data_IF_352351058275
#
_entry.id   IF_352351058275
#
_cell.length_a   1.000
_cell.length_b   1.000
_cell.length_c   1.000
_cell.angle_alpha   90.00
_cell.angle_beta   90.00
_cell.angle_gamma   90.00
#
_symmetry.space_group_name_H-M   'P 1'
#
loop_
_entity.id
_entity.type
_entity.pdbx_description
1 polymer ?
#
# COMPACT_ATOMS: atom_id res chain seq x y z
N UNK A 1 11.31 -5.85 14.27
CA UNK A 1 10.38 -7.04 13.36
C UNK A 1 9.83 -6.10 12.35
N UNK A 2 10.34 -6.31 11.15
CA UNK A 2 9.21 -5.61 10.08
C UNK A 2 7.92 -6.75 10.16
N UNK A 3 6.94 -6.69 10.29
CA UNK A 3 5.71 -7.44 9.80
C UNK A 3 6.08 -7.36 8.20
N UNK A 4 6.44 -8.61 7.42
CA UNK A 4 6.56 -9.07 6.51
C UNK A 4 5.12 -9.13 5.47
N UNK A 5 4.09 -7.92 4.57
CA UNK A 5 3.24 -8.48 4.00
C UNK A 5 3.13 -9.65 3.53
N UNK A 6 4.19 -10.26 3.47
CA UNK A 6 4.02 -11.60 2.31
C UNK A 6 3.91 -12.81 3.27
N UNK A 7 4.40 -12.78 4.40
CA UNK A 7 3.71 -13.20 5.95
C UNK A 7 2.47 -13.65 6.47
N UNK A 8 1.59 -12.71 5.83
CA UNK A 8 -0.14 -12.24 6.12
C UNK A 8 -0.88 -12.57 4.56
N UNK A 9 0.06 -12.28 3.75
CA UNK A 9 -1.14 -12.70 2.13
C UNK A 9 -0.51 -13.46 1.48
N UNK A 10 -1.43 -14.47 1.04
CA UNK A 10 -1.09 -15.35 -0.19
C UNK A 10 -0.23 -14.58 -1.47
N UNK A 11 0.76 -14.81 -2.19
CA UNK A 11 1.35 -14.41 -3.37
C UNK A 11 0.66 -13.64 -4.27
N UNK A 12 -1.33 -14.40 -4.75
CA UNK A 12 -1.90 -13.72 -5.44
C UNK A 12 -2.54 -12.59 -4.75
N UNK A 13 -2.81 -12.72 -3.44
CA UNK A 13 -3.54 -11.47 -2.94
C UNK A 13 -2.65 -10.03 -2.56
N UNK A 14 -1.42 -10.66 -2.33
CA UNK A 14 -0.38 -9.18 -2.39
C UNK A 14 -0.43 -8.58 -3.48
N UNK A 15 0.19 -9.59 -4.79
CA UNK A 15 -0.23 -9.24 -6.39
C UNK A 15 -1.24 -8.24 -6.37
N UNK A 16 -2.25 -9.11 -6.14
CA UNK A 16 -3.70 -8.19 -6.71
C UNK A 16 -3.53 -6.89 -5.73
N UNK A 17 -3.75 -6.53 -4.02
CA UNK A 17 -3.20 -5.55 -3.54
C UNK A 17 -2.40 -4.24 -4.34
N UNK A 18 -1.05 -5.03 -4.73
CA UNK A 18 0.03 -4.16 -5.04
C UNK A 18 -0.49 -3.58 -6.26
N UNK A 19 -1.07 -4.59 -7.54
CA UNK A 19 -1.40 -3.84 -9.11
C UNK A 19 -2.85 -2.96 -8.29
N UNK A 20 -3.91 -2.89 -7.37
CA UNK A 20 -4.94 -2.61 -7.74
C UNK A 20 -4.60 -1.05 -6.87
N UNK A 21 -3.59 -0.90 -6.15
CA UNK A 21 -3.30 0.06 -5.46
C UNK A 21 -2.70 1.01 -6.43
N UNK A 22 -1.22 0.48 -6.86
CA UNK A 22 -0.27 1.25 -8.42
C UNK A 22 -1.84 2.20 -9.51
N UNK A 23 -2.79 0.94 -9.58
CA UNK A 23 -3.79 1.15 -10.90
C UNK A 23 -4.72 2.80 -9.91
N UNK A 24 -4.67 2.91 -9.20
CA UNK A 24 -5.60 3.93 -8.14
C UNK A 24 -4.22 4.68 -8.02
N UNK A 25 -3.39 4.70 -7.68
CA UNK A 25 -2.44 6.15 -7.32
C UNK A 25 -2.38 6.75 -8.70
N UNK A 26 -2.21 5.70 -9.91
CA UNK A 26 -2.19 6.79 -10.59
C UNK A 26 -3.10 7.39 -11.49
N UNK A 27 -4.61 6.92 -11.28
CA UNK A 27 -6.01 7.05 -11.75
C UNK A 27 -6.21 8.39 -10.73
N UNK A 28 -5.81 8.58 -9.61
CA UNK A 28 -6.27 9.82 -8.78
C UNK A 28 -4.87 10.71 -8.90
N UNK A 29 -3.65 10.21 -9.53
CA UNK A 29 -2.71 11.35 -9.55
C UNK A 29 -1.79 11.48 -8.44
N UNK A 30 -2.06 10.62 -7.23
CA UNK A 30 -1.71 11.14 -6.02
C UNK A 30 -0.48 11.43 -5.84
N UNK A 31 0.92 11.17 -6.65
CA UNK A 31 2.02 11.73 -6.76
C UNK A 31 2.29 13.06 -7.44
N UNK A 32 1.13 13.45 -7.99
CA UNK A 32 1.10 15.36 -8.31
C UNK A 32 0.65 15.71 -7.05
N UNK A 33 0.07 15.11 -5.83
CA UNK A 33 -0.68 16.09 -5.29
C UNK A 33 0.89 16.87 -4.78
N UNK A 34 0.92 17.89 -4.46
CA UNK A 34 2.18 18.76 -4.03
C UNK A 34 2.32 18.87 -2.67
N UNK A 35 0.84 18.19 -2.15
CA UNK A 35 0.89 18.55 -0.20
C UNK A 35 1.48 17.43 0.44
N UNK A 36 2.48 17.45 1.01
CA UNK A 36 3.11 16.46 1.93
C UNK A 36 1.76 15.78 2.62
N UNK A 37 2.32 14.73 2.92
CA UNK A 37 1.42 14.03 4.57
C UNK A 37 1.76 14.80 5.87
N UNK A 38 0.35 14.98 5.63
CA UNK A 38 -0.04 16.07 6.74
C UNK A 38 -0.58 15.22 7.84
N UNK A 39 0.30 14.07 9.20
CA UNK A 39 -0.17 13.90 9.80
C UNK A 39 -0.98 14.32 10.66
N UNK A 40 -1.83 15.59 10.76
CA UNK A 40 -3.06 15.80 11.37
C UNK A 40 -4.13 15.93 10.76
N UNK A 41 -4.18 14.55 9.65
CA UNK A 41 -5.18 14.26 8.85
C UNK A 41 -6.15 15.39 8.33
N UNK A 42 -6.02 16.69 8.23
CA UNK A 42 -6.83 17.18 7.43
C UNK A 42 -6.57 17.28 5.71
N UNK A 43 -5.47 17.02 5.54
CA UNK A 43 -4.55 16.85 4.18
C UNK A 43 -5.63 15.87 3.24
N UNK A 44 -5.72 16.52 2.18
CA UNK A 44 -6.70 16.38 1.06
C UNK A 44 -6.26 14.70 0.70
N UNK A 45 -4.63 15.03 0.58
CA UNK A 45 -4.11 13.39 1.05
C UNK A 45 -4.57 12.76 1.53
N UNK A 46 -4.46 13.20 3.02
CA UNK A 46 -5.15 11.67 4.17
C UNK A 46 -6.48 11.79 3.44
N UNK A 47 -7.08 12.09 3.54
CA UNK A 47 -8.71 11.93 3.02
C UNK A 47 -8.64 10.75 1.40
N UNK A 48 -8.10 10.70 1.15
CA UNK A 48 -7.81 10.11 -0.40
C UNK A 48 -7.15 8.75 0.20
N UNK A 49 -6.19 8.61 0.91
CA UNK A 49 -5.53 7.54 1.72
C UNK A 49 -6.74 6.68 1.94
N UNK A 50 -7.11 7.28 2.96
CA UNK A 50 -8.08 6.52 3.77
C UNK A 50 -9.62 6.14 3.29
N UNK A 51 -10.02 6.95 2.11
CA UNK A 51 -10.73 6.18 1.02
C UNK A 51 -10.10 5.00 0.19
N UNK A 52 -9.14 4.80 -0.17
CA UNK A 52 -8.41 4.04 -1.50
C UNK A 52 -8.49 3.12 -0.41
N UNK A 53 -7.66 3.31 0.92
CA UNK A 53 -7.42 2.02 1.93
C UNK A 53 -9.17 1.10 1.77
N UNK A 54 -10.27 2.07 2.18
CA UNK A 54 -11.60 1.30 2.31
C UNK A 54 -11.73 0.79 1.10
N UNK A 55 -11.54 1.00 0.07
CA UNK A 55 -12.04 0.65 -1.30
C UNK A 55 -11.11 -0.76 -1.70
N UNK A 56 -9.92 -0.16 -1.32
CA UNK A 56 -9.04 -1.78 -1.31
C UNK A 56 -9.70 -3.00 -0.62
N UNK A 57 -9.95 -2.34 0.89
CA UNK A 57 -10.38 -3.64 1.85
C UNK A 57 -11.83 -4.44 1.24
N UNK A 58 -12.91 -3.21 0.89
CA UNK A 58 -13.94 -3.98 -0.03
C UNK A 58 -13.77 -4.61 -1.36
N UNK A 59 -12.74 -4.40 -1.93
CA UNK A 59 -12.50 -4.93 -3.24
C UNK A 59 -11.62 -6.32 -3.39
N UNK A 60 -11.03 -6.42 -1.62
CA UNK A 60 -10.24 -7.81 -1.15
C UNK A 60 -11.30 -8.68 -1.06
N UNK A 61 -11.98 -8.46 0.34
CA UNK A 61 -13.23 -9.12 0.41
C UNK A 61 -13.65 -9.93 -0.56
N UNK A 62 -14.45 -9.02 -1.84
CA UNK A 62 -15.17 -9.03 -2.84
C UNK A 62 -14.12 -10.62 -3.69
N UNK A 63 -13.04 -9.91 -3.34
CA UNK A 63 -11.95 -11.14 -4.55
C UNK A 63 -12.24 -12.05 -3.89
N UNK A 64 -11.93 -12.37 -2.50
CA UNK A 64 -10.89 -13.47 -1.78
C UNK A 64 -11.86 -14.20 -0.79
N UNK A 65 -13.14 -13.30 -0.27
CA UNK A 65 -13.90 -13.48 -0.01
C UNK A 65 -13.35 -13.66 1.77
N UNK A 66 -12.64 -13.19 1.99
CA UNK A 66 -11.80 -13.02 3.48
C UNK A 66 -11.46 -11.30 3.82
N UNK A 67 -11.32 -11.43 5.03
CA UNK A 67 -10.71 -10.14 5.45
C UNK A 67 -9.22 -10.43 5.41
N UNK A 68 -8.57 -9.21 5.81
CA UNK A 68 -6.80 -9.03 5.73
C UNK A 68 -6.88 -8.01 6.73
N UNK A 69 -5.41 -8.10 7.33
CA UNK A 69 -5.51 -6.94 8.55
C UNK A 69 -5.47 -5.52 8.37
N UNK A 70 -5.78 -4.71 8.48
CA UNK A 70 -5.28 -3.23 8.43
C UNK A 70 -4.25 -2.67 7.79
N UNK A 71 -3.05 -2.95 8.71
CA UNK A 71 -1.70 -2.83 8.32
C UNK A 71 -1.48 -3.31 6.91
N UNK A 72 -1.80 -4.10 6.48
CA UNK A 72 -1.49 -5.00 5.01
C UNK A 72 -1.75 -3.77 3.93
N UNK A 73 -3.13 -3.08 4.17
CA UNK A 73 -3.40 -1.97 3.32
C UNK A 73 -2.64 -1.08 3.20
N UNK A 74 -1.77 -0.80 4.27
CA UNK A 74 -1.37 0.91 4.72
C UNK A 74 -0.16 0.22 4.24
N UNK A 75 0.91 -0.92 4.15
CA UNK A 75 2.07 -1.23 3.96
C UNK A 75 2.06 -1.11 2.43
N UNK A 76 1.52 -2.08 2.09
CA UNK A 76 0.93 -1.92 0.37
C UNK A 76 0.87 -0.62 -0.32
N UNK A 77 -0.39 0.36 0.06
CA UNK A 77 -0.12 1.37 -0.17
C UNK A 77 1.23 2.26 -0.76
N UNK A 78 2.08 2.02 0.71
CA UNK A 78 2.89 2.57 0.44
C UNK A 78 4.45 1.95 -0.32
N UNK A 79 4.09 0.40 -0.64
CA UNK A 79 5.28 0.00 -1.30
C UNK A 79 4.86 0.32 -2.66
N UNK A 80 3.22 0.16 -2.93
CA UNK A 80 3.12 0.50 -4.61
C UNK A 80 3.31 2.35 -4.82
N UNK A 81 3.42 3.06 -3.40
CA UNK A 81 3.43 4.75 -3.96
C UNK A 81 5.18 4.48 -4.65
N UNK A 82 6.09 3.35 -3.52
CA UNK A 82 7.50 3.13 -3.90
C UNK A 82 7.71 2.93 -5.23
N UNK A 83 7.46 2.14 -5.81
CA UNK A 83 7.00 1.42 -6.68
C UNK A 83 6.33 2.37 -8.06
N UNK A 84 5.70 3.20 -7.94
CA UNK A 84 5.09 4.43 -9.11
C UNK A 84 6.50 5.38 -8.83
N UNK A 85 7.40 5.29 -7.93
CA UNK A 85 8.30 6.25 -7.74
C UNK A 85 9.68 5.90 -8.48
N UNK A 86 9.60 4.77 -8.75
CA UNK A 86 11.07 3.98 -9.04
C UNK A 86 12.13 3.77 -7.51
N UNK A 87 11.57 4.02 -6.62
CA UNK A 87 12.32 3.93 -5.40
C UNK A 87 12.51 2.46 -4.62
N UNK A 88 11.51 1.52 -5.08
CA UNK A 88 11.22 0.08 -4.65
C UNK A 88 12.20 -0.45 -4.30
N UNK A 89 13.75 -0.14 -5.18
CA UNK A 89 15.19 -0.62 -4.93
C UNK A 89 16.02 -0.66 -4.07
N UNK A 90 15.14 0.76 -3.27
CA UNK A 90 15.89 0.95 -1.79
C UNK A 90 15.93 0.20 -0.26
N UNK A 91 14.52 -0.16 -0.35
CA UNK A 91 14.30 -1.25 0.50
C UNK A 91 14.17 -2.37 0.44
N UNK A 92 14.98 -3.38 -0.62
CA UNK A 92 15.78 -4.41 -0.57
C UNK A 92 17.04 -4.34 -0.12
N UNK A 93 17.26 -3.58 0.50
CA UNK A 93 18.39 -4.32 1.40
C UNK A 93 17.70 -4.80 3.25
N UNK A 94 16.63 -5.83 3.31
CA UNK A 94 16.22 -6.44 4.45
C UNK A 94 18.13 -6.61 5.09
N UNK A 95 18.18 -6.76 6.32
CA UNK A 95 19.57 -7.08 6.67
C UNK A 95 19.78 -8.58 6.34
N UNK A 96 20.42 -8.86 5.10
CA UNK A 96 21.13 -10.57 5.59
C UNK A 96 21.45 -10.72 7.09
N UNK A 97 21.07 -11.23 7.88
CA UNK A 97 21.58 -11.80 8.80
C UNK A 97 23.43 -11.56 9.35
N UNK A 98 23.39 -11.01 10.02
CA UNK A 98 24.26 -10.29 11.21
C UNK A 98 24.46 -12.04 11.88
N UNK A 99 25.39 -12.98 11.05
CA UNK A 99 25.93 -14.27 11.57
C UNK A 99 27.27 -13.85 11.77
#
# INVERSE_FOLDING_TARGET
>A
MGLDCRELLDVKEYEFLLNWFMRQQKQHQLAQLDEPYSYDGYSLYDQKVNQLIAEATIAFVEKFQREAPPLVFTNLFHLAELELQGKRNRLSKAPKTLQ
#
